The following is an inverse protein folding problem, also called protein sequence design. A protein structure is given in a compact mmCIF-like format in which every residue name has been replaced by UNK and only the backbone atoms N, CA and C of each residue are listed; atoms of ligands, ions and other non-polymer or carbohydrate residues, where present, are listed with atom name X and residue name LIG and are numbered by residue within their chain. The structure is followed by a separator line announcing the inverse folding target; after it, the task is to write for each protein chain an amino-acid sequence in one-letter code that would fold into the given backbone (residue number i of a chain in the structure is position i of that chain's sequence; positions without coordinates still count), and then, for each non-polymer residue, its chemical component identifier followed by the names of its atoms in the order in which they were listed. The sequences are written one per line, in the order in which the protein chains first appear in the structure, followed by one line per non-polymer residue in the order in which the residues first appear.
data_IF_836666912387
#
_entry.id   IF_836666912387
#
_cell.length_a   1.000
_cell.length_b   1.000
_cell.length_c   1.000
_cell.angle_alpha   90.00
_cell.angle_beta   90.00
_cell.angle_gamma   90.00
#
_symmetry.space_group_name_H-M   'P 1'
#
loop_
_entity.id
_entity.type
_entity.pdbx_description
1 polymer ?
#
# COMPACT_ATOMS: atom_id res chain seq x y z
N UNK A 1 -5.57 53.19 -31.59
CA UNK A 1 -6.41 52.21 -31.16
C UNK A 1 -6.30 50.70 -31.21
N UNK A 2 -4.77 50.53 -30.81
CA UNK A 2 -4.48 49.06 -31.93
C UNK A 2 -3.96 48.00 -30.41
N UNK A 3 -4.24 48.25 -29.31
CA UNK A 3 -4.01 47.68 -27.90
C UNK A 3 -4.55 46.67 -27.35
N UNK A 4 -5.74 46.17 -27.71
CA UNK A 4 -6.40 45.10 -26.92
C UNK A 4 -6.82 44.21 -27.23
N UNK A 5 -6.87 43.42 -28.74
CA UNK A 5 -7.16 42.73 -29.58
C UNK A 5 -6.21 41.62 -29.32
N UNK A 6 -4.86 41.80 -29.14
CA UNK A 6 -3.66 40.56 -28.92
C UNK A 6 -3.79 39.71 -27.63
N UNK A 7 -4.44 40.22 -26.86
CA UNK A 7 -4.27 39.98 -25.13
C UNK A 7 -5.30 39.01 -25.05
N UNK A 8 -6.45 38.75 -25.91
CA UNK A 8 -7.75 37.60 -25.47
C UNK A 8 -7.59 36.51 -26.09
N UNK A 9 -6.45 36.42 -27.23
CA UNK A 9 -6.46 34.94 -27.77
C UNK A 9 -5.05 34.44 -27.32
N UNK A 10 -4.35 34.98 -26.32
CA UNK A 10 -3.56 34.37 -25.80
C UNK A 10 -3.63 33.39 -24.43
N UNK A 11 -5.09 34.01 -24.12
CA UNK A 11 -6.07 33.29 -22.54
C UNK A 11 -6.48 31.89 -23.53
N UNK A 12 -7.35 31.87 -24.63
CA UNK A 12 -7.75 31.06 -24.44
C UNK A 12 -6.84 29.72 -25.31
N UNK A 13 -5.76 29.68 -25.46
CA UNK A 13 -5.05 29.04 -25.81
C UNK A 13 -4.14 27.67 -24.56
N UNK A 14 -4.32 28.63 -23.72
CA UNK A 14 -3.68 27.40 -22.38
C UNK A 14 -4.53 26.97 -21.53
N UNK A 15 -5.50 27.34 -21.58
CA UNK A 15 -6.95 26.74 -21.24
C UNK A 15 -6.87 25.35 -21.66
N UNK A 16 -7.02 25.05 -23.22
CA UNK A 16 -7.10 24.11 -23.75
C UNK A 16 -6.19 22.71 -23.59
N UNK A 17 -5.03 23.36 -23.13
CA UNK A 17 -3.96 22.21 -22.74
C UNK A 17 -3.84 21.89 -21.81
N UNK A 18 -4.50 22.20 -21.02
CA UNK A 18 -4.68 21.79 -18.99
C UNK A 18 -5.88 21.24 -19.17
N UNK A 19 -6.71 20.93 -19.89
CA UNK A 19 -8.20 19.76 -19.76
C UNK A 19 -7.80 18.78 -20.47
N UNK A 20 -6.81 18.58 -20.86
CA UNK A 20 -6.74 17.01 -22.35
C UNK A 20 -5.32 15.95 -21.29
N UNK A 21 -4.61 17.40 -20.54
CA UNK A 21 -4.18 16.25 -19.88
C UNK A 21 -4.72 15.51 -18.40
N UNK A 22 -5.92 16.22 -17.86
CA UNK A 22 -6.73 15.41 -16.63
C UNK A 22 -7.26 14.27 -17.13
N UNK A 23 -7.29 14.19 -18.20
CA UNK A 23 -8.55 12.71 -18.91
C UNK A 23 -8.26 11.66 -19.06
N UNK A 24 -6.55 11.75 -19.63
CA UNK A 24 -6.28 10.08 -19.78
C UNK A 24 -5.83 9.60 -18.33
N UNK A 25 -5.19 10.41 -17.37
CA UNK A 25 -5.21 10.09 -15.81
C UNK A 25 -6.43 8.94 -15.18
N UNK A 26 -7.93 9.94 -15.72
CA UNK A 26 -8.83 9.53 -14.93
C UNK A 26 -9.24 7.75 -15.45
N UNK A 27 -9.25 7.81 -16.99
CA UNK A 27 -9.94 6.61 -17.10
C UNK A 27 -9.03 5.05 -16.55
N UNK A 28 -7.61 5.69 -16.61
CA UNK A 28 -6.63 4.30 -16.00
C UNK A 28 -6.78 4.23 -15.09
N UNK A 29 -7.25 4.86 -13.78
CA UNK A 29 -7.79 5.03 -12.64
C UNK A 29 -9.24 4.34 -11.75
N UNK A 30 -9.99 4.52 -13.06
CA UNK A 30 -11.57 3.78 -13.15
C UNK A 30 -11.12 2.65 -12.91
N UNK A 31 -10.67 2.03 -14.27
CA UNK A 31 -10.50 0.87 -14.67
C UNK A 31 -9.88 -0.53 -13.81
N UNK A 32 -9.03 0.47 -13.29
CA UNK A 32 -7.80 -0.48 -11.93
C UNK A 32 -8.73 -0.32 -10.61
N UNK A 33 -9.73 0.81 -10.16
CA UNK A 33 -10.70 0.75 -9.31
C UNK A 33 -11.33 -0.38 -9.00
N UNK A 34 -12.00 -0.85 -9.96
CA UNK A 34 -12.99 -1.82 -10.82
C UNK A 34 -12.27 -3.10 -10.76
N UNK A 35 -11.70 -3.16 -11.27
CA UNK A 35 -10.58 -4.57 -10.95
C UNK A 35 -10.22 -4.91 -9.56
N UNK A 36 -9.57 -3.84 -8.88
CA UNK A 36 -9.36 -3.71 -7.37
C UNK A 36 -10.13 -4.53 -6.64
N UNK A 37 -11.64 -3.79 -6.88
CA UNK A 37 -13.01 -3.80 -6.29
C UNK A 37 -13.71 -5.22 -6.75
N UNK A 38 -13.53 -5.91 -7.61
CA UNK A 38 -14.21 -7.30 -7.86
C UNK A 38 -13.11 -7.85 -7.05
N UNK A 39 -11.97 -8.16 -6.46
CA UNK A 39 -11.31 -9.17 -5.94
C UNK A 39 -12.09 -9.25 -4.06
N UNK A 40 -12.10 -10.31 -3.51
CA UNK A 40 -13.39 -10.25 -2.17
C UNK A 40 -11.94 -9.99 -1.16
N UNK A 41 -10.81 -9.78 -1.39
CA UNK A 41 -9.98 -9.11 -0.26
C UNK A 41 -10.15 -8.00 -0.01
N UNK A 42 -10.36 -6.66 -0.97
CA UNK A 42 -10.65 -5.84 -1.11
C UNK A 42 -12.42 -5.24 -0.59
N UNK A 43 -13.33 -5.87 -0.85
CA UNK A 43 -14.60 -5.69 -0.64
C UNK A 43 -15.54 -6.35 0.87
N UNK A 44 -13.80 -7.54 1.25
CA UNK A 44 -14.64 -8.13 2.26
C UNK A 44 -14.58 -7.23 3.72
N UNK A 45 -15.59 -7.71 4.65
CA UNK A 45 -15.77 -7.34 5.66
C UNK A 45 -15.31 -7.21 6.88
N UNK A 46 -13.95 -8.21 6.26
CA UNK A 46 -12.91 -8.28 7.87
C UNK A 46 -12.16 -7.32 7.61
N UNK A 47 -11.61 -6.68 8.44
CA UNK A 47 -10.46 -5.28 8.61
C UNK A 47 -9.49 -5.65 8.36
N UNK A 48 -9.00 -6.00 6.96
CA UNK A 48 -7.39 -6.78 6.90
C UNK A 48 -6.40 -5.06 6.84
N UNK A 49 -6.50 -3.87 7.17
CA UNK A 49 -5.99 -3.06 7.42
C UNK A 49 -5.22 -2.77 8.48
N UNK A 50 -3.77 -1.94 8.47
CA UNK A 50 -3.32 -1.62 9.64
C UNK A 50 -3.61 -0.12 9.69
N UNK A 51 -4.13 0.25 10.83
CA UNK A 51 -4.73 1.89 10.95
C UNK A 51 -5.26 2.30 9.33
N UNK A 52 -6.04 1.65 8.88
CA UNK A 52 -6.01 2.21 7.71
C UNK A 52 -5.48 2.33 6.29
N UNK A 53 -3.86 1.47 6.68
CA UNK A 53 -3.25 1.00 5.58
C UNK A 53 -3.48 -0.22 5.00
N UNK A 54 -3.49 -0.96 3.52
CA UNK A 54 -3.32 -2.06 3.39
C UNK A 54 -2.99 -2.07 2.38
N UNK A 55 -3.11 -3.64 1.30
CA UNK A 55 -2.40 -4.12 0.13
C UNK A 55 -3.24 -3.71 -0.95
N UNK A 56 -2.73 -2.94 -2.16
CA UNK A 56 -3.47 -2.54 -3.04
C UNK A 56 -4.07 -0.98 -2.69
N UNK A 57 -3.80 -0.47 -2.00
CA UNK A 57 -3.74 0.77 -1.88
C UNK A 57 -3.41 1.45 -3.13
N UNK A 58 -3.33 2.62 -3.80
CA UNK A 58 -2.66 3.52 -4.65
C UNK A 58 -1.52 4.27 -3.94
N UNK A 59 -0.30 4.68 -4.24
CA UNK A 59 0.13 5.85 -3.41
C UNK A 59 -0.26 7.13 -3.21
N UNK A 60 -1.21 7.59 -4.03
CA UNK A 60 -1.92 8.28 -3.72
C UNK A 60 -2.96 8.15 -2.65
N UNK A 61 -3.94 7.32 -2.63
CA UNK A 61 -5.00 7.17 -1.48
C UNK A 61 -3.91 6.70 -0.31
N UNK A 62 -2.67 5.84 -0.24
CA UNK A 62 -1.70 6.26 0.91
C UNK A 62 -1.08 7.54 1.44
N UNK A 63 -0.71 8.39 0.54
CA UNK A 63 -0.28 9.81 1.09
C UNK A 63 -1.67 10.74 1.60
N UNK A 64 -2.87 10.41 1.27
CA UNK A 64 -3.92 11.34 1.57
C UNK A 64 -4.62 10.68 3.22
N UNK A 65 -3.90 9.60 3.62
CA UNK A 65 -4.27 8.95 4.95
C UNK A 65 -3.47 9.95 6.02
N UNK A 66 -1.89 10.49 6.04
CA UNK A 66 -1.06 10.89 6.54
C UNK A 66 -0.50 12.07 5.55
N UNK A 67 -0.76 13.17 6.33
CA UNK A 67 0.35 14.61 5.86
C UNK A 67 1.47 14.70 5.79
N UNK A 68 2.33 13.74 6.39
CA UNK A 68 3.51 13.73 6.47
C UNK A 68 4.02 12.58 5.82
N UNK A 69 4.13 11.68 4.87
CA UNK A 69 4.40 10.94 4.12
C UNK A 69 5.23 11.02 3.20
N UNK A 70 6.52 10.68 3.34
CA UNK A 70 7.75 10.93 2.48
C UNK A 70 7.82 9.78 1.13
N UNK A 71 7.79 9.91 0.19
CA UNK A 71 8.27 8.71 -1.34
C UNK A 71 10.18 8.55 -1.11
N UNK A 72 10.07 7.65 -1.00
CA UNK A 72 11.58 7.20 -0.80
C UNK A 72 11.96 5.98 -1.89
N UNK A 73 12.17 6.28 -3.70
CA UNK A 73 11.99 4.84 -4.47
C UNK A 73 10.36 4.32 -4.45
N UNK A 74 10.57 2.98 -4.06
CA UNK A 74 9.64 2.19 -3.82
C UNK A 74 9.16 2.03 -2.29
N UNK A 75 9.35 3.27 -1.69
CA UNK A 75 8.79 3.09 -0.20
C UNK A 75 8.08 4.16 -0.23
N UNK A 76 7.00 4.14 0.77
CA UNK A 76 6.30 5.00 1.52
C UNK A 76 6.91 5.24 3.37
N UNK A 77 6.83 6.15 3.72
CA UNK A 77 7.31 6.06 5.11
C UNK A 77 6.81 7.60 5.54
N UNK A 78 6.19 6.96 6.69
CA UNK A 78 4.86 7.39 7.04
C UNK A 78 5.11 7.79 8.93
N UNK A 79 5.03 9.00 9.59
CA UNK A 79 5.36 8.92 10.84
C UNK A 79 3.92 8.44 11.80
N UNK A 80 4.05 8.02 12.58
CA UNK A 80 3.26 7.40 13.42
C UNK A 80 2.79 8.71 14.54
N UNK A 81 2.11 8.56 15.60
CA UNK A 81 1.47 9.44 16.30
C UNK A 81 2.62 9.68 17.73
N UNK A 82 3.53 9.38 17.66
CA UNK A 82 4.44 8.99 18.61
C UNK A 82 6.04 8.87 17.40
N UNK A 83 7.29 9.99 17.98
CA UNK A 83 8.37 9.46 17.45
C UNK A 83 9.04 8.08 17.33
N UNK A 84 8.33 7.03 18.00
CA UNK A 84 9.13 5.84 17.63
C UNK A 84 8.11 4.54 17.14
N UNK A 85 6.92 5.65 16.19
CA UNK A 85 5.50 4.76 15.68
C UNK A 85 5.61 5.76 14.33
N UNK A 86 5.58 4.15 13.48
CA UNK A 86 5.56 4.69 11.97
C UNK A 86 4.83 3.83 11.02
N UNK A 87 4.94 3.75 10.14
CA UNK A 87 4.35 2.97 8.83
C UNK A 87 5.37 3.19 7.73
N UNK A 88 6.29 1.86 7.34
CA UNK A 88 6.25 2.08 5.82
C UNK A 88 5.95 0.78 4.92
N UNK A 89 5.58 1.35 3.96
CA UNK A 89 4.91 1.00 2.52
C UNK A 89 5.51 0.51 1.59
N UNK A 90 5.79 -0.83 1.00
CA UNK A 90 6.01 -0.96 0.46
C UNK A 90 5.13 -1.00 -1.40
N UNK A 91 5.99 -0.43 -2.44
CA UNK A 91 5.04 0.31 -3.55
C UNK A 91 5.64 -0.55 -4.75
N UNK A 92 4.70 -1.31 -5.72
CA UNK A 92 5.05 -2.49 -6.78
C UNK A 92 5.40 -1.25 -7.79
N UNK A 93 6.46 -2.10 -8.73
CA UNK A 93 7.69 -1.36 -9.38
C UNK A 93 6.95 -0.65 -10.66
N UNK A 94 6.30 -2.08 -11.27
CA UNK A 94 6.18 -2.03 -12.88
C UNK A 94 4.58 -1.69 -12.80
N UNK A 95 3.40 -1.73 -11.65
CA UNK A 95 2.18 -1.55 -12.14
C UNK A 95 2.01 0.24 -12.12
N UNK A 96 1.19 0.82 -12.68
CA UNK A 96 0.76 1.81 -12.62
C UNK A 96 -0.82 2.13 -12.72
N UNK A 97 -1.56 2.88 -11.57
CA UNK A 97 -0.66 3.47 -10.37
C UNK A 97 0.26 2.83 -9.74
N UNK A 98 1.05 2.82 -8.98
CA UNK A 98 1.82 2.51 -7.77
C UNK A 98 0.47 1.89 -6.43
N UNK A 99 0.70 0.57 -6.47
CA UNK A 99 0.02 -0.33 -5.39
C UNK A 99 0.92 -0.24 -4.25
N UNK A 100 0.74 -0.09 -3.12
CA UNK A 100 1.01 -0.92 -1.97
C UNK A 100 0.80 -1.93 -2.03
N UNK A 101 1.82 -2.96 -1.81
CA UNK A 101 2.41 -4.60 -1.93
C UNK A 101 2.50 -4.49 -0.73
N UNK A 102 2.81 -4.14 0.61
CA UNK A 102 3.47 -4.75 1.93
C UNK A 102 2.98 -3.32 2.78
N UNK A 103 2.81 -3.52 4.21
CA UNK A 103 2.56 -2.78 5.03
C UNK A 103 3.02 -3.33 6.52
N UNK A 104 4.24 -2.18 6.39
CA UNK A 104 4.90 -2.31 8.20
C UNK A 104 4.12 -1.18 8.99
N UNK A 105 3.87 -1.64 10.15
CA UNK A 105 3.84 -0.74 11.33
C UNK A 105 4.88 -0.92 12.39
N UNK A 106 5.11 -0.16 12.53
CA UNK A 106 6.65 -0.31 14.26
C UNK A 106 5.97 0.32 14.74
N UNK A 107 6.25 0.30 16.42
CA UNK A 107 5.42 0.36 17.75
C UNK A 107 5.96 0.37 18.93
N UNK A 108 5.68 1.13 19.95
CA UNK A 108 6.69 0.93 21.04
C UNK A 108 5.90 -0.31 21.85
N UNK A 109 7.01 -1.52 22.16
CA UNK A 109 6.46 -2.33 23.03
C UNK A 109 5.80 -1.76 24.10
N UNK A 110 5.98 -1.43 24.89
CA UNK A 110 5.71 -0.53 26.25
C UNK A 110 5.25 -1.31 27.34
N UNK A 111 6.46 -2.10 27.32
CA UNK A 111 6.43 -3.78 28.37
C UNK A 111 5.78 -4.79 28.07
N UNK A 112 4.99 -4.78 26.79
CA UNK A 112 3.45 -5.86 26.46
C UNK A 112 4.27 -7.12 25.98
N UNK A 113 4.11 -8.10 26.40
CA UNK A 113 4.64 -9.39 25.82
C UNK A 113 4.12 -9.78 24.53
N UNK A 114 4.75 -10.53 23.48
CA UNK A 114 4.62 -11.00 22.29
C UNK A 114 3.04 -11.37 21.81
N UNK A 115 3.01 -12.79 23.45
CA UNK A 115 1.36 -13.11 23.49
C UNK A 115 -0.17 -12.32 23.79
N UNK A 116 0.98 -11.61 24.46
CA UNK A 116 -0.55 -10.35 25.09
C UNK A 116 -1.09 -9.64 23.75
N UNK A 117 0.20 -9.22 22.73
CA UNK A 117 -0.38 -8.49 21.38
C UNK A 117 -0.50 -9.32 20.51
N UNK A 118 -0.48 -10.38 20.62
CA UNK A 118 -0.72 -11.37 19.43
C UNK A 118 -2.45 -11.82 19.96
N UNK A 119 -2.51 -11.99 21.21
CA UNK A 119 -4.11 -11.78 21.70
C UNK A 119 -4.94 -10.93 21.23
N UNK A 120 -4.44 -9.30 21.18
CA UNK A 120 -4.99 -8.20 20.72
C UNK A 120 -5.38 -8.09 18.95
N UNK A 121 -4.19 -8.99 18.44
CA UNK A 121 -4.05 -9.32 16.71
C UNK A 121 -5.66 -9.78 16.51
N UNK A 122 -5.63 -10.91 17.07
CA UNK A 122 -6.76 -11.57 17.09
C UNK A 122 -8.00 -11.70 17.43
N UNK A 123 -8.06 -10.67 18.06
CA UNK A 123 -9.50 -9.93 18.69
C UNK A 123 -9.47 -8.96 17.72
N UNK A 124 -8.47 -7.98 17.04
CA UNK A 124 -8.77 -6.55 16.48
C UNK A 124 -9.32 -7.11 15.13
N UNK A 125 -8.55 -8.40 14.42
CA UNK A 125 -8.39 -8.57 12.96
C UNK A 125 -9.33 -9.74 12.86
N UNK A 126 -10.15 -10.31 13.88
CA UNK A 126 -10.98 -11.87 13.80
C UNK A 126 -9.96 -12.72 13.13
N UNK A 127 -9.01 -12.72 13.22
CA UNK A 127 -8.35 -14.16 12.30
C UNK A 127 -7.65 -15.12 13.67
N UNK A 128 -7.66 -16.33 13.03
CA UNK A 128 -7.34 -17.45 13.78
C UNK A 128 -6.15 -17.61 14.70
N UNK A 129 -5.84 -18.99 15.25
CA UNK A 129 -4.92 -19.20 15.59
C UNK A 129 -3.62 -18.70 15.31
N UNK A 130 -2.74 -18.11 15.50
CA UNK A 130 -1.43 -17.70 15.22
C UNK A 130 -0.62 -19.15 14.80
N UNK A 131 0.60 -19.15 14.58
CA UNK A 131 1.82 -20.06 14.36
C UNK A 131 3.12 -18.77 14.41
N UNK A 132 4.08 -19.74 15.01
CA UNK A 132 5.50 -19.18 15.35
C UNK A 132 6.39 -19.33 13.74
N UNK A 133 6.66 -17.95 13.81
CA UNK A 133 7.39 -18.05 12.35
C UNK A 133 9.00 -19.01 12.75
N UNK A 134 9.14 -19.82 11.78
CA UNK A 134 10.44 -20.48 11.70
C UNK A 134 10.51 -20.26 10.30
N UNK A 135 11.96 -20.02 10.05
CA UNK A 135 12.95 -19.33 10.77
C UNK A 135 12.21 -17.94 11.22
N UNK A 136 12.74 -17.25 12.20
CA UNK A 136 12.37 -15.63 12.59
C UNK A 136 13.42 -15.06 11.28
N UNK A 137 12.18 -13.73 11.32
CA UNK A 137 12.74 -12.82 10.35
C UNK A 137 14.58 -12.54 10.69
N UNK A 138 14.98 -11.57 9.89
CA UNK A 138 16.12 -11.18 10.39
C UNK A 138 15.95 -10.03 11.38
N UNK A 139 16.68 -9.38 12.31
CA UNK A 139 16.17 -8.59 13.03
C UNK A 139 15.08 -8.88 14.01
N UNK A 140 14.46 -9.77 13.83
CA UNK A 140 13.22 -10.05 14.66
C UNK A 140 13.57 -11.13 15.67
N UNK A 141 13.13 -11.07 16.98
CA UNK A 141 13.65 -11.95 17.88
C UNK A 141 12.33 -13.06 18.06
N UNK A 142 11.65 -12.69 18.46
CA UNK A 142 10.30 -13.78 18.61
C UNK A 142 8.92 -13.13 17.56
N UNK A 143 8.25 -14.32 16.79
CA UNK A 143 7.22 -13.75 15.88
C UNK A 143 6.08 -14.33 15.94
N UNK A 144 5.11 -14.01 15.35
CA UNK A 144 3.57 -14.85 15.47
C UNK A 144 3.14 -14.41 14.43
N UNK A 145 2.68 -15.39 13.63
CA UNK A 145 2.11 -15.15 12.02
C UNK A 145 0.66 -16.25 11.76
N UNK A 146 0.13 -15.24 11.07
CA UNK A 146 -0.96 -15.95 10.67
C UNK A 146 -1.29 -15.69 9.00
N UNK A 147 -1.57 -17.03 8.87
CA UNK A 147 -2.32 -17.04 7.27
C UNK A 147 -3.57 -16.52 7.41
N UNK A 148 -3.58 -15.62 5.82
CA UNK A 148 -4.58 -14.86 5.71
C UNK A 148 -5.21 -15.50 4.24
N UNK A 149 -5.86 -15.05 3.88
CA UNK A 149 -6.90 -15.67 2.42
C UNK A 149 -5.32 -15.24 1.47
N UNK A 150 -5.45 -15.52 0.31
CA UNK A 150 -5.42 -14.67 -1.38
C UNK A 150 -3.61 -15.27 -0.90
N UNK A 151 -3.08 -16.30 -0.18
CA UNK A 151 -1.45 -16.05 0.08
C UNK A 151 -1.04 -14.86 0.80
N UNK A 152 -1.67 -14.55 1.18
CA UNK A 152 -1.21 -13.21 2.42
C UNK A 152 -1.23 -13.69 3.82
N UNK A 153 -0.45 -13.15 4.53
CA UNK A 153 -0.09 -13.28 5.80
C UNK A 153 -0.10 -12.22 6.82
N UNK A 154 -0.08 -12.50 7.92
CA UNK A 154 -0.09 -11.27 9.24
C UNK A 154 1.04 -11.53 10.44
N UNK A 155 1.78 -10.66 10.27
CA UNK A 155 3.07 -11.21 10.96
C UNK A 155 3.30 -10.39 12.24
N UNK A 156 3.80 -10.44 13.47
CA UNK A 156 3.61 -9.76 14.51
C UNK A 156 5.23 -10.41 15.13
N UNK A 157 6.25 -9.58 15.30
CA UNK A 157 7.53 -9.74 15.81
C UNK A 157 7.79 -8.30 17.11
N UNK A 158 8.94 -9.01 17.83
CA UNK A 158 9.53 -8.25 18.73
C UNK A 158 10.93 -8.01 18.06
N UNK A 159 11.54 -7.12 17.89
CA UNK A 159 12.72 -6.80 17.55
C UNK A 159 13.87 -7.26 18.54
N UNK A 160 14.83 -7.61 18.39
CA UNK A 160 16.04 -7.96 18.89
C UNK A 160 16.34 -7.31 20.22
N UNK A 161 16.25 -5.76 20.33
CA UNK A 161 16.47 -4.68 21.47
C UNK A 161 14.92 -4.54 22.43
N UNK A 162 14.17 -5.45 21.82
CA UNK A 162 13.04 -5.52 22.73
C UNK A 162 11.89 -4.33 23.22
N UNK A 163 12.51 -3.03 22.22
CA UNK A 163 11.99 -1.68 22.51
C UNK A 163 10.50 -1.32 21.52
N UNK A 164 10.30 -2.44 20.03
CA UNK A 164 9.47 -2.28 19.42
C UNK A 164 9.18 -3.32 18.75
N UNK A 165 7.44 -3.20 18.53
CA UNK A 165 6.97 -4.40 17.87
C UNK A 165 6.91 -3.88 16.82
N UNK A 166 7.01 -5.00 15.32
CA UNK A 166 6.12 -4.76 14.34
C UNK A 166 4.87 -5.68 13.54
N UNK A 167 4.60 -4.84 13.51
CA UNK A 167 2.99 -5.64 12.73
C UNK A 167 3.33 -5.62 11.34
N UNK A 168 3.45 -6.73 10.58
CA UNK A 168 3.72 -6.75 9.46
C UNK A 168 2.26 -7.46 8.42
N UNK A 169 1.48 -6.76 7.14
CA UNK A 169 1.02 -7.46 6.42
C UNK A 169 1.47 -7.64 5.06
N UNK A 170 1.30 -8.49 4.80
CA UNK A 170 2.46 -9.23 2.99
C UNK A 170 1.48 -9.22 2.42
N UNK A 171 2.00 -8.98 0.89
CA UNK A 171 1.51 -8.28 -0.34
C UNK A 171 0.24 -10.02 -0.67
N UNK A 172 -0.67 -9.75 -1.46
CA UNK A 172 -1.96 -10.64 -1.76
C UNK A 172 -1.06 -10.86 -3.17
N UNK A 173 -1.62 -12.26 -3.67
CA UNK A 173 -0.80 -13.38 -4.87
C UNK A 173 -1.67 -12.08 -6.13
N UNK A 174 -2.75 -11.48 -5.97
CA UNK A 174 -3.24 -10.85 -6.75
C UNK A 174 -2.20 -9.33 -7.24
N UNK A 175 -1.72 -8.86 -6.24
CA UNK A 175 -0.77 -7.75 -6.44
C UNK A 175 0.46 -8.50 -7.30
N UNK A 176 1.13 -9.27 -6.88
CA UNK A 176 2.48 -9.95 -7.11
C UNK A 176 2.07 -10.57 -8.85
N UNK A 177 0.94 -10.92 -8.94
CA UNK A 177 0.52 -11.19 -10.49
C UNK A 177 0.25 -9.71 -11.14
N UNK A 178 -0.29 -8.97 -10.56
CA UNK A 178 -0.07 -7.63 -11.77
C UNK A 178 1.29 -7.25 -12.07
N UNK A 179 1.91 -6.90 -10.93
CA UNK A 179 3.53 -6.81 -11.14
C UNK A 179 4.09 -7.90 -12.10
N UNK A 180 4.13 -8.85 -12.23
CA UNK A 180 4.68 -9.70 -12.88
C UNK A 180 3.90 -9.44 -14.32
N UNK A 181 2.89 -9.25 -14.62
CA UNK A 181 2.28 -9.18 -15.44
C UNK A 181 2.91 -7.74 -16.70
N UNK A 182 2.73 -6.54 -15.45
CA UNK A 182 3.37 -5.31 -15.99
C UNK A 182 4.44 -5.22 -16.35
N UNK A 183 5.72 -6.12 -15.50
CA UNK A 183 6.79 -6.39 -16.19
C UNK A 183 6.89 -7.37 -17.33
N UNK A 184 6.39 -8.02 -17.40
CA UNK A 184 6.29 -9.21 -18.76
C UNK A 184 5.54 -8.33 -20.12
N UNK A 185 5.25 -7.29 -19.70
CA UNK A 185 4.40 -5.87 -20.65
C UNK A 185 5.78 -4.86 -20.89
N UNK A 186 6.23 -4.58 -20.11
CA UNK A 186 7.46 -3.66 -20.44
C UNK A 186 8.38 -4.12 -20.97
N UNK A 187 8.84 -5.56 -20.96
CA UNK A 187 9.86 -6.47 -21.20
C UNK A 187 9.47 -6.91 -22.56
N UNK A 188 8.43 -6.56 -23.45
CA UNK A 188 7.76 -6.48 -24.37
C UNK A 188 7.18 -8.46 -24.80
N UNK A 189 7.42 -8.98 -23.85
CA UNK A 189 6.90 -10.52 -23.69
C UNK A 189 5.80 -10.65 -23.62
N UNK A 190 4.59 -9.96 -23.62
CA UNK A 190 3.19 -9.99 -23.28
C UNK A 190 2.70 -9.01 -24.55
N UNK A 191 2.18 -9.27 -25.54
CA UNK A 191 1.24 -8.41 -26.46
C UNK A 191 0.34 -7.74 -25.65
N UNK A 192 0.19 -6.66 -25.67
CA UNK A 192 -1.12 -5.96 -25.01
C UNK A 192 -2.40 -6.22 -25.40
N UNK A 193 -2.88 -6.72 -24.17
CA UNK A 193 -4.52 -7.79 -24.09
C UNK A 193 -5.50 -6.35 -24.48
N UNK A 194 -5.86 -6.59 -25.79
CA UNK A 194 -7.09 -5.76 -25.96
C UNK A 194 -8.10 -6.16 -25.14
N UNK A 195 -8.70 -5.16 -24.75
CA UNK A 195 -9.58 -5.53 -23.44
C UNK A 195 -11.09 -5.14 -24.48
#
# INVERSE_FOLDING_TARGET
MFSQALSRVLIASVLLAASISTSFAQNNDSDFIKIRNSYPFWNGSLKRDIQGFKPGMTESEAKQRLSDCEVSGHKVLCPGSSKDEGFELSLTEHTMPRLVKDVTYLFPAGGATLETMAKNVVMQFGIGNSQQCLPSPQGIRECSQWQLEEGSYMRLGVDVTRSKMILFLSTPKWITSLEEQAFEKEQGRIPPRKF
#
